data_IF_232080727303
#
_entry.id   IF_232080727303
#
_cell.length_a   1.000
_cell.length_b   1.000
_cell.length_c   1.000
_cell.angle_alpha   90.00
_cell.angle_beta   90.00
_cell.angle_gamma   90.00
#
_symmetry.space_group_name_H-M   'P 1'
#
loop_
_entity.id
_entity.type
_entity.pdbx_description
1 polymer ?
#
# COMPACT_ATOMS: atom_id res chain seq x y z
N UNK A 1 -9.38 -19.12 -21.72
CA UNK A 1 -9.49 -18.48 -23.03
C UNK A 1 -10.58 -16.97 -23.13
N UNK A 2 -11.81 -16.55 -23.11
CA UNK A 2 -12.57 -15.69 -23.18
C UNK A 2 -12.61 -15.07 -21.74
N UNK A 3 -12.83 -15.70 -20.89
CA UNK A 3 -12.66 -15.26 -19.14
C UNK A 3 -11.77 -14.28 -18.84
N UNK A 4 -10.52 -14.70 -19.40
CA UNK A 4 -8.87 -14.27 -18.81
C UNK A 4 -9.08 -13.13 -19.57
N UNK A 5 -9.57 -13.12 -21.05
CA UNK A 5 -9.36 -11.49 -21.51
C UNK A 5 -10.17 -10.52 -21.07
N UNK A 6 -11.42 -10.92 -20.26
CA UNK A 6 -12.55 -10.19 -19.86
C UNK A 6 -11.83 -9.81 -19.02
N UNK A 7 -10.84 -10.21 -17.91
CA UNK A 7 -10.44 -10.01 -16.80
C UNK A 7 -9.72 -9.27 -16.91
N UNK A 8 -8.74 -9.07 -17.82
CA UNK A 8 -7.27 -8.65 -18.37
C UNK A 8 -7.66 -7.21 -18.71
N UNK A 9 -9.17 -7.17 -19.20
CA UNK A 9 -9.31 -5.46 -19.95
C UNK A 9 -10.33 -4.64 -18.72
N UNK A 10 -10.92 -5.73 -17.86
CA UNK A 10 -11.24 -4.85 -16.76
C UNK A 10 -10.53 -4.10 -15.32
N UNK A 11 -8.77 -5.41 -15.86
CA UNK A 11 -8.31 -4.73 -14.69
C UNK A 11 -7.37 -3.52 -15.29
N UNK A 12 -6.91 -3.16 -17.08
CA UNK A 12 -6.98 -2.30 -17.48
C UNK A 12 -7.52 -0.89 -17.30
N UNK A 13 -8.93 -1.28 -17.77
CA UNK A 13 -10.04 0.17 -17.22
C UNK A 13 -10.04 0.58 -16.14
N UNK A 14 -9.90 -0.45 -14.71
CA UNK A 14 -9.51 0.21 -13.32
C UNK A 14 -8.28 0.84 -13.39
N UNK A 15 -7.36 0.57 -14.31
CA UNK A 15 -6.06 1.04 -13.72
C UNK A 15 -6.03 2.75 -14.66
N UNK A 16 -6.70 2.91 -15.97
CA UNK A 16 -6.99 3.87 -16.38
C UNK A 16 -8.16 4.81 -15.77
N UNK A 17 -9.13 4.31 -15.18
CA UNK A 17 -10.27 4.92 -14.11
C UNK A 17 -9.22 5.78 -13.11
N UNK A 18 -8.18 4.59 -12.64
CA UNK A 18 -7.39 5.62 -11.49
C UNK A 18 -6.53 6.80 -11.44
N UNK A 19 -5.84 6.35 -12.96
CA UNK A 19 -4.87 7.24 -13.66
C UNK A 19 -5.49 8.76 -13.82
N UNK A 20 -7.22 8.47 -13.97
CA UNK A 20 -7.62 9.45 -14.75
C UNK A 20 -8.33 10.32 -13.74
N UNK A 21 -8.29 9.59 -12.90
CA UNK A 21 -9.23 10.39 -11.42
C UNK A 21 -11.00 9.52 -11.49
N UNK A 22 -11.37 8.56 -12.31
CA UNK A 22 -12.85 8.21 -12.73
C UNK A 22 -13.21 7.14 -11.79
N UNK A 23 -12.78 6.94 -10.85
CA UNK A 23 -13.21 6.51 -9.91
C UNK A 23 -14.76 6.72 -8.87
N UNK A 24 -14.75 5.49 -8.01
CA UNK A 24 -15.59 5.98 -6.90
C UNK A 24 -15.44 6.91 -5.77
N UNK A 25 -14.39 7.06 -5.70
CA UNK A 25 -13.50 7.93 -4.58
C UNK A 25 -12.16 8.55 -4.94
N UNK A 26 -12.56 9.60 -4.43
CA UNK A 26 -11.04 10.34 -4.47
C UNK A 26 -10.09 9.68 -4.02
N UNK A 27 -9.16 9.77 -5.24
CA UNK A 27 -7.31 9.36 -4.90
C UNK A 27 -6.59 10.46 -4.56
N UNK A 28 -5.44 10.53 -3.72
CA UNK A 28 -4.39 11.62 -3.47
C UNK A 28 -3.62 12.12 -4.69
N UNK A 29 -4.00 13.25 -5.13
CA UNK A 29 -2.73 13.78 -6.28
C UNK A 29 -1.77 13.65 -5.66
N UNK A 30 -0.55 14.30 -6.84
CA UNK A 30 0.83 14.36 -6.58
C UNK A 30 0.99 15.15 -5.45
N UNK A 31 0.28 16.57 -5.35
CA UNK A 31 0.51 17.25 -4.25
C UNK A 31 0.23 16.84 -3.18
N UNK A 32 -1.22 16.20 -2.91
CA UNK A 32 -1.65 15.30 -2.03
C UNK A 32 -0.38 14.47 -1.27
N UNK A 33 -0.03 13.41 -2.50
CA UNK A 33 0.63 12.29 -2.35
C UNK A 33 2.47 13.37 -1.03
N UNK A 34 2.40 13.86 -1.80
CA UNK A 34 4.12 14.72 -1.38
C UNK A 34 3.76 14.95 0.07
N UNK A 35 2.57 15.52 0.19
CA UNK A 35 2.27 15.95 1.76
C UNK A 35 2.05 15.29 2.58
N UNK A 36 1.57 13.86 2.28
CA UNK A 36 1.08 12.73 2.83
C UNK A 36 2.52 12.23 3.13
N UNK A 37 3.76 11.69 2.72
CA UNK A 37 4.75 11.86 2.37
C UNK A 37 5.88 12.06 3.32
N UNK A 38 5.52 13.52 3.15
CA UNK A 38 6.16 14.30 3.86
C UNK A 38 5.96 14.40 5.66
N UNK A 39 4.39 14.10 5.82
CA UNK A 39 4.04 13.86 7.62
C UNK A 39 3.98 12.76 8.25
N UNK A 40 4.51 11.40 7.18
CA UNK A 40 4.40 9.95 7.58
C UNK A 40 5.31 9.75 8.19
N UNK A 41 5.70 8.90 9.22
CA UNK A 41 7.00 8.21 9.62
C UNK A 41 6.66 6.68 9.49
N UNK A 42 5.58 6.36 9.98
CA UNK A 42 5.66 4.77 10.21
C UNK A 42 4.53 4.28 9.21
N UNK A 43 5.31 3.35 8.28
CA UNK A 43 4.87 2.68 7.17
C UNK A 43 4.36 0.84 7.42
N UNK A 44 3.91 0.24 7.49
CA UNK A 44 3.59 -0.40 7.34
C UNK A 44 3.24 -1.62 5.81
N UNK A 45 3.83 -2.36 6.00
CA UNK A 45 4.10 -3.09 4.57
C UNK A 45 3.56 -4.40 4.62
N UNK A 46 2.33 -4.11 3.95
CA UNK A 46 1.48 -5.79 3.83
C UNK A 46 1.91 -6.29 2.17
N UNK A 47 2.64 -7.25 2.84
CA UNK A 47 3.43 -8.33 1.79
C UNK A 47 4.85 -7.90 1.43
N UNK A 48 5.51 -7.63 2.65
CA UNK A 48 7.13 -7.16 2.50
C UNK A 48 7.60 -8.91 2.35
N UNK A 49 8.84 -8.91 1.77
CA UNK A 49 9.40 -10.11 1.57
C UNK A 49 10.72 -10.08 2.18
N UNK A 50 11.34 -10.80 2.36
CA UNK A 50 13.00 -11.09 2.58
C UNK A 50 13.91 -11.41 1.54
N UNK A 51 12.73 -12.42 -0.12
CA UNK A 51 13.45 -12.24 -1.12
C UNK A 51 13.85 -11.46 -1.94
N UNK A 52 15.24 -10.94 -2.07
CA UNK A 52 15.56 -9.66 -3.42
C UNK A 52 15.02 -10.26 -4.50
N UNK A 53 13.89 -11.00 -4.88
CA UNK A 53 13.43 -10.87 -6.41
C UNK A 53 11.88 -10.31 -6.65
N UNK A 54 11.67 -10.15 -4.83
CA UNK A 54 10.60 -9.27 -4.75
C UNK A 54 10.78 -7.69 -4.39
N UNK A 55 9.66 -7.22 -5.60
CA UNK A 55 9.64 -5.75 -5.88
C UNK A 55 9.19 -4.97 -4.15
N UNK A 56 8.62 -5.55 -3.22
CA UNK A 56 8.11 -5.50 -1.57
C UNK A 56 9.65 -5.28 -1.29
N UNK A 57 10.99 -6.18 -1.56
CA UNK A 57 12.04 -6.23 -0.85
C UNK A 57 12.88 -4.99 -0.99
N UNK A 58 12.76 -4.04 -2.40
CA UNK A 58 13.47 -3.38 -2.46
C UNK A 58 12.98 -2.06 -2.27
N UNK A 59 11.87 -2.27 -2.34
CA UNK A 59 10.73 -0.60 -1.99
C UNK A 59 10.94 -0.57 -0.56
N UNK A 60 10.86 -1.70 0.17
CA UNK A 60 11.44 -1.67 2.01
C UNK A 60 12.50 -0.90 1.92
N UNK A 61 13.55 -1.64 1.13
CA UNK A 61 14.84 -0.57 1.44
C UNK A 61 14.96 0.69 1.45
N UNK A 62 14.32 1.40 -0.02
CA UNK A 62 14.15 2.77 -0.34
C UNK A 62 13.42 3.45 0.79
N UNK A 63 12.65 2.75 1.43
CA UNK A 63 11.95 3.43 2.75
C UNK A 63 12.58 3.47 3.65
N UNK A 64 13.20 2.70 4.09
CA UNK A 64 14.40 2.55 5.47
C UNK A 64 15.32 3.35 4.97
N UNK A 65 16.20 3.61 3.88
CA UNK A 65 16.88 4.88 3.22
C UNK A 65 16.66 6.24 3.82
N UNK A 66 15.38 6.49 3.21
CA UNK A 66 14.25 7.74 3.05
C UNK A 66 13.93 7.86 4.75
N UNK A 67 14.63 7.02 5.94
CA UNK A 67 14.15 7.60 7.33
C UNK A 67 13.45 7.19 8.01
N UNK A 68 11.83 6.51 7.24
CA UNK A 68 11.13 5.58 7.62
C UNK A 68 10.70 4.85 8.73
N UNK A 69 9.79 4.71 9.08
CA UNK A 69 9.84 3.38 10.39
C UNK A 69 9.09 2.03 9.66
N UNK A 70 9.89 1.44 8.63
CA UNK A 70 9.35 0.42 8.20
C UNK A 70 8.60 -0.90 8.98
N UNK A 71 7.43 -1.37 9.18
CA UNK A 71 7.25 -2.61 9.51
C UNK A 71 6.39 -3.64 8.22
N UNK A 72 7.13 -4.64 8.62
CA UNK A 72 6.94 -5.71 7.63
C UNK A 72 5.69 -6.58 8.08
N UNK A 73 4.75 -6.26 7.60
CA UNK A 73 3.71 -7.44 7.36
C UNK A 73 3.70 -8.46 6.83
N UNK A 74 3.84 -10.08 7.15
CA UNK A 74 4.04 -10.76 6.26
C UNK A 74 3.92 -12.81 6.95
N UNK A 75 3.12 -13.39 6.96
CA UNK A 75 2.56 -14.04 8.08
C UNK A 75 3.95 -15.11 7.61
N UNK A 76 4.05 -14.98 6.40
CA UNK A 76 5.59 -16.42 5.77
C UNK A 76 6.64 -16.11 5.88
N UNK A 77 6.95 -14.44 6.80
CA UNK A 77 8.45 -14.11 6.83
C UNK A 77 8.54 -13.86 8.74
N UNK A 78 9.99 -13.83 8.67
CA UNK A 78 10.10 -14.27 10.25
C UNK A 78 10.88 -12.27 10.40
N UNK A 79 11.57 -11.87 9.22
CA UNK A 79 12.14 -10.85 9.34
C UNK A 79 12.20 -10.58 7.63
N UNK A 80 12.23 -9.31 7.73
CA UNK A 80 12.54 -8.74 6.58
C UNK A 80 13.61 -7.14 6.71
N UNK A 81 14.60 -7.22 6.08
CA UNK A 81 15.79 -6.38 6.39
C UNK A 81 16.17 -5.77 7.69
N UNK A 82 16.21 -7.04 8.37
CA UNK A 82 16.63 -6.33 10.11
C UNK A 82 15.65 -6.60 11.39
N UNK A 83 14.11 -6.05 10.32
CA UNK A 83 12.95 -5.30 10.76
C UNK A 83 12.12 -7.25 11.42
N UNK A 84 11.78 -7.29 12.71
CA UNK A 84 10.68 -7.97 12.55
C UNK A 84 9.52 -8.14 11.91
N UNK A 85 9.01 -9.25 11.32
CA UNK A 85 7.82 -9.33 10.27
C UNK A 85 6.77 -9.94 11.38
N UNK A 86 5.75 -8.96 11.10
CA UNK A 86 4.58 -9.61 12.08
C UNK A 86 3.45 -10.20 11.22
N UNK A 87 2.69 -11.10 11.31
CA UNK A 87 1.12 -11.79 10.83
C UNK A 87 0.31 -11.44 10.32
N UNK A 88 -0.13 -9.84 11.22
CA UNK A 88 -1.42 -9.49 10.72
C UNK A 88 -0.61 -7.68 11.31
N UNK A 89 -1.47 -7.00 10.53
CA UNK A 89 -1.62 -4.88 10.84
C UNK A 89 -1.82 -4.99 12.21
N UNK A 90 -2.97 -5.95 12.98
CA UNK A 90 -3.19 -5.92 13.97
C UNK A 90 -2.08 -6.04 15.13
N UNK A 91 -1.63 -7.38 14.78
CA UNK A 91 -0.22 -7.43 15.72
C UNK A 91 1.02 -6.22 15.64
N UNK A 92 1.02 -6.24 14.31
CA UNK A 92 1.93 -4.98 13.81
C UNK A 92 1.72 -3.99 14.66
N UNK A 93 0.49 -2.93 14.92
CA UNK A 93 -0.12 -1.66 15.54
C UNK A 93 0.04 -2.30 16.88
N UNK A 94 -0.19 -2.77 17.56
CA UNK A 94 -0.16 -3.37 19.04
C UNK A 94 1.19 -3.58 19.59
N UNK A 95 2.68 -3.80 18.54
CA UNK A 95 3.75 -3.87 18.90
C UNK A 95 4.04 -2.42 18.39
N UNK A 96 4.36 -2.39 17.78
CA UNK A 96 4.82 -0.58 17.54
C UNK A 96 4.01 0.60 17.52
N UNK A 97 3.19 0.24 17.34
CA UNK A 97 2.06 1.18 17.09
C UNK A 97 1.37 2.06 15.89
N UNK A 98 0.61 3.14 16.18
CA UNK A 98 -0.09 3.02 14.96
C UNK A 98 0.76 3.82 13.67
N UNK A 99 0.00 3.88 12.62
CA UNK A 99 0.76 3.32 11.42
C UNK A 99 0.28 4.36 10.65
N UNK A 100 1.05 5.27 9.81
CA UNK A 100 0.26 6.34 9.11
C UNK A 100 -0.06 6.27 8.01
N UNK A 101 0.73 4.78 7.44
CA UNK A 101 0.52 4.33 5.71
C UNK A 101 0.52 2.72 5.58
N UNK A 102 -0.46 1.97 5.15
CA UNK A 102 -0.42 0.84 4.95
C UNK A 102 -0.31 0.65 3.26
N UNK A 103 0.77 -0.02 3.70
CA UNK A 103 1.39 -0.26 1.78
C UNK A 103 1.06 -1.77 1.27
N UNK A 104 0.58 -2.03 0.01
CA UNK A 104 -0.26 -3.26 0.16
C UNK A 104 0.81 -3.59 -1.40
N UNK A 105 1.48 -4.31 -1.06
CA UNK A 105 2.02 -5.40 -2.21
C UNK A 105 1.23 -6.76 -2.72
N UNK A 106 -0.17 -7.26 -2.42
CA UNK A 106 -0.73 -7.74 -2.86
C UNK A 106 -1.57 -7.51 -3.69
N UNK A 107 -2.02 -8.83 -4.54
CA UNK A 107 -2.88 -8.60 -5.98
C UNK A 107 -4.00 -7.92 -5.51
N UNK A 108 -4.53 -7.53 -6.74
CA UNK A 108 -5.75 -6.48 -6.37
C UNK A 108 -7.22 -6.92 -5.88
N UNK A 109 -7.38 -8.52 -6.30
CA UNK A 109 -8.45 -8.98 -5.70
C UNK A 109 -8.09 -9.95 -4.09
N UNK A 110 -6.95 -9.51 -3.54
CA UNK A 110 -7.14 -9.69 -2.22
C UNK A 110 -6.84 -8.26 -1.19
N UNK A 111 -7.00 -7.15 -1.81
CA UNK A 111 -7.15 -5.88 -1.36
C UNK A 111 -7.89 -5.85 -0.67
N UNK A 112 -9.33 -6.17 -0.06
CA UNK A 112 -10.11 -6.03 0.17
C UNK A 112 -10.39 -6.30 1.98
N UNK A 113 -9.82 -7.24 2.01
CA UNK A 113 -9.95 -7.69 3.92
C UNK A 113 -8.08 -6.41 4.16
N UNK A 114 -7.33 -6.09 3.69
CA UNK A 114 -6.64 -5.06 3.74
C UNK A 114 -6.77 -4.02 4.06
N UNK A 115 -7.86 -3.15 3.53
CA UNK A 115 -8.69 -2.42 3.43
C UNK A 115 -9.12 -2.14 4.53
N UNK A 116 -10.47 -3.22 4.85
CA UNK A 116 -10.83 -3.08 6.22
C UNK A 116 -9.75 -3.37 7.56
N UNK A 117 -8.46 -4.12 7.43
CA UNK A 117 -7.64 -4.00 8.57
C UNK A 117 -7.14 -2.56 8.76
N UNK A 118 -6.46 -2.11 7.61
CA UNK A 118 -6.34 -0.55 7.83
C UNK A 118 -6.88 0.59 8.16
N UNK A 119 -8.27 0.28 7.61
CA UNK A 119 -9.39 1.19 8.92
C UNK A 119 -9.65 0.60 9.90
N UNK A 120 -9.60 -1.36 10.48
CA UNK A 120 -9.90 -1.18 12.04
C UNK A 120 -8.30 -0.56 12.70
N UNK A 121 -7.48 -0.30 11.98
CA UNK A 121 -6.58 0.02 13.31
C UNK A 121 -6.22 1.51 13.46
N UNK A 122 -6.89 2.23 12.06
CA UNK A 122 -7.12 3.46 12.16
C UNK A 122 -5.85 4.33 11.70
N UNK A 123 -5.18 3.00 10.17
CA UNK A 123 -4.16 4.25 9.97
C UNK A 123 -4.40 5.19 9.41
N UNK A 124 -3.58 6.27 8.38
CA UNK A 124 -4.39 7.29 7.80
C UNK A 124 -4.23 7.18 6.53
N UNK A 125 -3.80 6.20 5.69
CA UNK A 125 -3.71 5.66 4.68
C UNK A 125 -3.71 4.03 3.91
N UNK A 126 -3.95 4.07 3.06
CA UNK A 126 -4.33 2.84 2.38
C UNK A 126 -3.79 2.96 0.80
N UNK A 127 -2.23 2.62 0.95
CA UNK A 127 -1.89 2.59 -0.17
C UNK A 127 -1.52 1.34 -1.33
N UNK A 128 -1.99 1.36 -2.39
CA UNK A 128 -1.53 0.02 -3.34
C UNK A 128 -0.75 0.82 -4.06
N UNK A 129 0.29 -0.37 -4.61
CA UNK A 129 1.51 -0.50 -4.83
C UNK A 129 0.80 -0.34 -6.72
N UNK A 130 2.19 -0.22 -7.25
CA UNK A 130 1.79 -0.50 -8.49
C UNK A 130 1.15 -1.46 -9.62
N UNK A 131 -0.01 -1.63 -10.30
CA UNK A 131 -0.86 -2.12 -10.89
C UNK A 131 -1.49 -3.11 -9.84
N UNK A 132 -1.15 -2.50 -8.66
CA UNK A 132 -3.03 -2.99 -7.82
C UNK A 132 -3.63 -1.69 -7.42
N UNK A 133 -4.63 -2.12 -8.39
CA UNK A 133 -5.75 -1.38 -8.51
C UNK A 133 -7.11 -1.78 -7.68
N UNK A 134 -8.45 -1.51 -7.22
CA UNK A 134 -9.19 -2.54 -6.48
C UNK A 134 -10.21 -1.42 -5.82
N UNK A 135 -11.61 -0.62 -6.98
CA UNK A 135 -12.26 0.40 -6.45
C UNK A 135 -13.20 -0.22 -5.15
N UNK A 136 -13.33 -1.49 -4.61
CA UNK A 136 -14.43 -1.28 -3.60
C UNK A 136 -12.86 -1.57 -2.68
N UNK A 137 -11.85 -2.04 -2.39
CA UNK A 137 -11.44 -1.93 -1.33
C UNK A 137 -10.67 -0.20 -1.29
N UNK A 138 -11.01 0.84 -1.97
CA UNK A 138 -10.43 1.94 -2.53
C UNK A 138 -11.89 2.76 -1.60
N UNK A 139 -12.79 2.34 -1.81
CA UNK A 139 -14.05 2.96 -1.51
C UNK A 139 -14.34 2.17 0.61
N UNK A 140 -13.92 1.00 0.46
CA UNK A 140 -13.91 0.57 2.16
C UNK A 140 -12.87 1.68 2.71
N UNK A 141 -11.84 1.93 2.17
CA UNK A 141 -11.13 2.59 2.88
C UNK A 141 -11.48 4.34 3.10
N UNK A 142 -12.29 4.74 2.36
CA UNK A 142 -12.45 6.17 2.05
C UNK A 142 -13.32 6.50 2.95
N UNK A 143 -14.66 5.10 3.04
CA UNK A 143 -15.49 5.73 3.81
C UNK A 143 -15.49 5.66 5.33
N UNK A 144 -14.26 4.47 5.71
CA UNK A 144 -13.20 4.64 6.75
C UNK A 144 -12.36 5.83 7.35
N UNK A 145 -12.62 6.77 6.40
CA UNK A 145 -11.51 8.01 6.65
C UNK A 145 -10.49 8.10 6.20
N UNK A 146 -9.70 6.97 5.52
CA UNK A 146 -8.72 6.71 5.30
C UNK A 146 -8.33 8.11 3.61
N UNK A 147 -7.40 8.57 3.98
CA UNK A 147 -6.60 8.62 2.53
C UNK A 147 -6.63 7.40 1.60
N UNK A 148 -6.24 7.62 0.21
CA UNK A 148 -6.27 6.69 -0.70
C UNK A 148 -5.55 6.87 -1.86
N UNK A 149 -4.70 6.33 -2.13
CA UNK A 149 -3.70 5.63 -3.31
C UNK A 149 -3.75 4.98 -4.17
N UNK A 150 -3.68 4.59 -4.96
CA UNK A 150 -3.17 3.14 -6.10
C UNK A 150 -2.58 3.39 -7.31
N UNK A 151 -1.75 2.69 -7.62
CA UNK A 151 -1.17 2.57 -9.12
C UNK A 151 -0.14 3.45 -8.79
N UNK A 152 0.30 3.50 -7.53
CA UNK A 152 2.05 4.52 -7.70
C UNK A 152 2.43 3.35 -6.70
N UNK A 153 4.17 3.65 -7.01
CA UNK A 153 5.01 3.25 -6.28
C UNK A 153 5.82 3.69 -4.83
N UNK A 154 5.48 3.68 -3.76
CA UNK A 154 6.26 4.49 -2.73
C UNK A 154 7.53 4.81 -3.29
N UNK A 155 8.61 3.96 -3.43
CA UNK A 155 9.86 4.11 -3.67
C UNK A 155 9.91 5.32 -4.67
N UNK A 156 9.18 5.39 -5.55
CA UNK A 156 9.58 6.13 -6.61
C UNK A 156 8.81 7.49 -6.02
N UNK A 157 7.86 7.45 -5.76
CA UNK A 157 7.24 8.79 -4.93
C UNK A 157 8.26 9.31 -4.07
N UNK A 158 8.65 8.63 -3.09
CA UNK A 158 9.82 9.28 -2.16
C UNK A 158 10.95 9.74 -2.54
N UNK A 159 11.36 9.01 -4.10
CA UNK A 159 12.46 9.75 -4.95
C UNK A 159 12.51 11.13 -5.39
N UNK A 160 11.20 11.22 -5.68
CA UNK A 160 10.27 12.88 -5.92
C UNK A 160 10.64 13.62 -4.78
N UNK A 161 10.84 13.45 -3.66
CA UNK A 161 10.79 14.72 -2.54
C UNK A 161 12.23 15.04 -2.57
N UNK A 162 13.30 13.98 -3.37
CA UNK A 162 14.95 14.76 -3.14
C UNK A 162 15.60 14.39 -1.59
N UNK A 163 15.21 13.43 -1.05
CA UNK A 163 15.91 12.98 0.38
C UNK A 163 16.82 12.27 0.21
#
# INVERSE_FOLDING_TARGET
MAGERARALARARDILDAQEGRGPVRLLDDAGIVQLLRQARRIAVVGASSNPARASYGVFETLLDAGYDCVPVNPNEREVHGRQAFASLADAVAETGPVDIVDVFRRSELCVPHAREAVAVGAGCLWLQLGVVNWEAATIAAEGGLAVVMDRCTAIEVGRLGR
#
